data_IF_548458085283
#
_entry.id   IF_548458085283
#
_cell.length_a   1.000
_cell.length_b   1.000
_cell.length_c   1.000
_cell.angle_alpha   90.00
_cell.angle_beta   90.00
_cell.angle_gamma   90.00
#
_symmetry.space_group_name_H-M   'P 1'
#
loop_
_entity.id
_entity.type
_entity.pdbx_description
1 polymer ?
#
# COMPACT_ATOMS: atom_id res chain seq x y z
N UNK A 1 -0.61 26.93 7.25
CA UNK A 1 -1.36 26.06 6.47
C UNK A 1 -2.82 25.44 6.77
N UNK A 2 -3.58 25.50 6.66
CA UNK A 2 -4.92 24.88 6.75
C UNK A 2 -5.23 23.65 6.68
N UNK A 3 -5.53 22.98 7.73
CA UNK A 3 -6.12 21.38 7.48
C UNK A 3 -7.04 21.51 6.50
N UNK A 4 -7.78 21.88 5.85
CA UNK A 4 -8.83 21.91 4.53
C UNK A 4 -7.73 21.41 3.17
N UNK A 5 -6.60 22.00 3.34
CA UNK A 5 -6.03 22.09 1.75
C UNK A 5 -4.80 20.42 1.99
N UNK A 6 -4.64 20.17 3.79
CA UNK A 6 -4.00 19.23 3.76
C UNK A 6 -5.06 17.74 3.40
N UNK A 7 -6.70 17.72 3.44
CA UNK A 7 -7.48 17.17 3.37
C UNK A 7 -7.43 16.24 1.80
N UNK A 8 -7.58 18.08 1.06
CA UNK A 8 -7.76 17.63 -0.40
C UNK A 8 -6.52 16.93 -1.02
N UNK A 9 -5.34 17.39 -0.74
CA UNK A 9 -4.01 16.61 -1.65
C UNK A 9 -4.11 15.40 -1.22
N UNK A 10 -4.64 14.60 -0.10
CA UNK A 10 -4.81 13.53 0.59
C UNK A 10 -5.45 12.71 -0.76
N UNK A 11 -6.78 13.03 -0.83
CA UNK A 11 -7.93 12.72 -1.44
C UNK A 11 -7.40 12.94 -3.13
N UNK A 12 -6.78 13.76 -3.67
CA UNK A 12 -6.50 13.66 -4.93
C UNK A 12 -5.55 12.27 -4.98
N UNK A 13 -4.22 12.38 -3.83
CA UNK A 13 -2.96 11.13 -4.21
C UNK A 13 -4.08 9.64 -4.18
N UNK A 14 -5.03 9.55 -3.19
CA UNK A 14 -5.70 8.46 -3.06
C UNK A 14 -6.34 7.91 -4.59
N UNK A 15 -7.15 8.62 -5.16
CA UNK A 15 -7.87 8.91 -6.90
C UNK A 15 -6.65 8.74 -8.01
N UNK A 16 -5.78 9.26 -7.46
CA UNK A 16 -4.43 9.08 -8.55
C UNK A 16 -3.81 7.43 -8.49
N UNK A 17 -3.38 7.04 -7.53
CA UNK A 17 -3.32 5.63 -7.20
C UNK A 17 -4.02 4.55 -7.41
N UNK A 18 -5.77 5.17 -7.14
CA UNK A 18 -6.80 3.67 -7.57
C UNK A 18 -6.99 4.26 -9.44
N UNK A 19 -6.66 5.17 -10.19
CA UNK A 19 -6.44 5.46 -11.66
C UNK A 19 -5.16 4.55 -12.09
N UNK A 20 -4.03 4.79 -11.32
CA UNK A 20 -2.65 4.09 -11.64
C UNK A 20 -3.03 2.64 -11.73
N UNK A 21 -3.97 2.07 -10.63
CA UNK A 21 -4.02 0.70 -10.13
C UNK A 21 -5.23 0.24 -11.49
N UNK A 22 -5.79 1.27 -11.66
CA UNK A 22 -6.76 0.57 -12.60
C UNK A 22 -6.41 0.56 -14.29
N UNK A 23 -5.48 0.97 -14.43
CA UNK A 23 -4.98 1.02 -15.58
C UNK A 23 -4.00 -0.30 -16.01
N UNK A 24 -3.09 -0.26 -14.99
CA UNK A 24 -2.32 -1.33 -14.25
C UNK A 24 -3.38 -2.32 -14.65
N UNK A 25 -4.39 -3.00 -13.76
CA UNK A 25 -5.12 -4.07 -14.15
C UNK A 25 -5.79 -4.55 -15.47
N UNK A 26 -5.93 -3.36 -16.22
CA UNK A 26 -6.76 -3.67 -17.63
C UNK A 26 -5.17 -4.32 -18.53
N UNK A 27 -3.93 -3.75 -18.09
CA UNK A 27 -3.32 -4.59 -18.90
C UNK A 27 -2.51 -6.04 -18.25
N UNK A 28 -2.79 -5.74 -17.38
CA UNK A 28 -2.76 -7.64 -16.26
C UNK A 28 -4.14 -8.46 -17.47
N UNK A 29 -4.95 -8.14 -17.43
CA UNK A 29 -5.88 -8.80 -17.98
C UNK A 29 -5.64 -8.98 -19.74
N UNK A 30 -4.79 -8.18 -20.00
CA UNK A 30 -4.28 -8.89 -21.86
C UNK A 30 -2.82 -9.20 -21.44
N UNK A 31 -2.21 -10.04 -20.37
CA UNK A 31 -1.12 -10.12 -20.33
C UNK A 31 -1.02 -11.71 -19.72
N UNK A 32 -2.34 -12.20 -19.12
CA UNK A 32 -2.61 -12.92 -18.71
C UNK A 32 -2.31 -14.55 -19.31
N UNK A 33 -1.54 -14.56 -20.17
CA UNK A 33 -1.69 -16.05 -20.93
C UNK A 33 -0.02 -16.58 -20.55
N UNK A 34 1.02 -15.65 -20.24
CA UNK A 34 2.38 -15.63 -20.11
C UNK A 34 2.86 -15.80 -18.71
N UNK A 35 2.31 -16.21 -17.83
CA UNK A 35 2.84 -16.27 -16.56
C UNK A 35 3.00 -17.78 -15.40
N UNK A 36 3.23 -18.10 -15.96
CA UNK A 36 4.03 -20.27 -15.46
C UNK A 36 5.69 -20.22 -15.14
N UNK A 37 5.99 -19.02 -14.61
CA UNK A 37 7.38 -19.21 -14.27
C UNK A 37 7.44 -19.50 -12.86
N UNK A 38 8.18 -20.35 -12.85
CA UNK A 38 8.66 -21.00 -10.99
C UNK A 38 8.77 -19.43 -10.65
N UNK A 39 8.06 -19.33 -9.22
CA UNK A 39 8.11 -18.19 -8.46
C UNK A 39 7.33 -17.01 -8.61
N UNK A 40 6.45 -16.98 -9.79
CA UNK A 40 5.10 -16.33 -9.34
C UNK A 40 4.14 -16.39 -8.27
N UNK A 41 4.13 -15.88 -7.04
CA UNK A 41 3.39 -16.12 -6.18
C UNK A 41 1.94 -15.31 -6.66
N UNK A 42 1.20 -16.20 -7.12
CA UNK A 42 0.13 -15.26 -7.35
C UNK A 42 -1.11 -15.19 -5.79
N UNK A 43 -1.80 -13.82 -5.99
CA UNK A 43 -2.10 -13.66 -5.08
C UNK A 43 -2.86 -14.44 -4.15
N UNK A 44 -3.04 -15.00 -3.12
CA UNK A 44 -4.21 -15.64 -2.59
C UNK A 44 -4.61 -15.20 -1.26
N UNK A 45 -5.80 -15.56 -0.84
CA UNK A 45 -6.57 -15.36 0.49
C UNK A 45 -6.03 -16.11 1.66
N UNK A 46 -6.02 -14.90 2.43
CA UNK A 46 -5.00 -15.76 3.94
C UNK A 46 -5.87 -16.26 4.13
N UNK A 47 -5.53 -17.58 5.21
CA UNK A 47 -5.54 -18.36 5.88
C UNK A 47 -7.16 -18.06 6.94
N UNK A 48 -7.57 -18.99 7.38
CA UNK A 48 -9.19 -18.78 8.00
C UNK A 48 -8.13 -18.50 9.65
N UNK A 49 -8.80 -17.16 10.29
CA UNK A 49 -8.69 -16.69 11.14
C UNK A 49 -7.47 -15.79 11.38
N UNK A 50 -6.94 -15.38 10.17
CA UNK A 50 -6.10 -14.62 9.95
C UNK A 50 -6.03 -13.41 9.49
N UNK A 51 -5.42 -12.58 9.43
CA UNK A 51 -5.28 -10.87 9.19
C UNK A 51 -4.53 -10.91 7.91
N UNK A 52 -4.47 -10.03 6.68
CA UNK A 52 -3.72 -9.67 6.23
C UNK A 52 -3.11 -8.16 5.56
N UNK A 53 -1.77 -7.79 5.98
CA UNK A 53 -1.69 -6.77 6.12
C UNK A 53 -0.66 -6.52 4.74
N UNK A 54 -0.87 -5.69 3.83
CA UNK A 54 -0.46 -5.53 2.24
C UNK A 54 -0.13 -4.10 2.88
N UNK A 55 1.56 -3.95 2.55
CA UNK A 55 2.15 -2.72 3.09
C UNK A 55 3.00 -2.09 1.84
N UNK A 56 3.07 -0.92 1.55
CA UNK A 56 3.30 -0.51 0.31
C UNK A 56 4.32 1.34 0.47
N UNK A 57 5.70 1.62 -0.28
CA UNK A 57 5.66 2.83 -0.29
C UNK A 57 5.96 3.76 -1.65
N UNK A 58 5.71 5.08 -1.55
CA UNK A 58 5.59 5.07 -3.16
C UNK A 58 6.57 6.72 -2.39
N UNK A 59 7.16 7.00 -3.67
CA UNK A 59 8.15 8.28 -3.31
C UNK A 59 8.01 8.98 -4.56
N UNK A 60 8.05 10.20 -4.19
CA UNK A 60 7.98 11.40 -5.23
C UNK A 60 9.32 12.54 -4.74
N UNK A 61 10.12 12.11 -6.02
CA UNK A 61 11.49 12.46 -5.82
C UNK A 61 12.04 14.40 -5.80
N UNK A 62 10.62 14.82 -6.54
CA UNK A 62 10.83 15.64 -7.34
C UNK A 62 10.23 16.57 -6.28
N UNK A 63 9.87 16.06 -5.04
CA UNK A 63 9.08 16.67 -4.13
C UNK A 63 9.91 16.36 -3.24
N UNK A 64 11.43 16.15 -2.94
CA UNK A 64 11.72 15.64 -1.99
C UNK A 64 10.68 14.83 -0.21
N UNK A 65 9.97 13.62 -0.96
CA UNK A 65 9.18 13.13 -0.03
C UNK A 65 9.37 11.48 -0.39
N UNK A 66 8.49 10.86 0.56
CA UNK A 66 8.09 9.33 0.09
C UNK A 66 6.47 9.26 1.41
N UNK A 67 5.64 8.08 0.68
CA UNK A 67 4.72 7.92 1.85
C UNK A 67 4.68 6.59 1.61
N UNK A 68 4.26 6.14 3.08
CA UNK A 68 4.54 4.70 3.23
C UNK A 68 2.55 4.55 3.32
N UNK A 69 2.11 3.25 3.38
CA UNK A 69 0.66 2.95 3.24
C UNK A 69 0.77 1.65 4.03
N UNK A 70 -0.16 1.31 4.64
CA UNK A 70 -0.93 -0.10 4.68
C UNK A 70 -2.34 -0.03 5.13
N UNK A 71 -3.22 -1.65 4.53
CA UNK A 71 -4.36 -1.91 4.34
C UNK A 71 -4.42 -3.20 4.77
N UNK A 72 -4.95 -3.67 5.90
CA UNK A 72 -5.77 -4.55 6.56
C UNK A 72 -6.99 -5.27 5.91
N UNK A 73 -6.95 -6.79 5.72
CA UNK A 73 -7.97 -7.36 5.03
C UNK A 73 -7.97 -8.76 5.79
N UNK A 74 -9.56 -9.36 6.05
CA UNK A 74 -9.64 -10.35 6.90
C UNK A 74 -9.52 -11.72 5.80
N UNK A 75 -9.92 -12.73 6.36
CA UNK A 75 -10.09 -13.91 5.66
C UNK A 75 -10.42 -14.09 4.49
N UNK A 76 -11.96 -13.51 4.19
CA UNK A 76 -12.26 -13.13 3.56
C UNK A 76 -12.14 -12.19 2.08
N UNK A 77 -10.60 -11.44 2.55
CA UNK A 77 -10.14 -10.27 1.54
C UNK A 77 -11.22 -8.59 1.88
N UNK A 78 -11.71 -8.86 2.53
CA UNK A 78 -12.62 -7.75 3.38
C UNK A 78 -11.81 -6.33 3.45
N UNK A 79 -12.19 -5.17 3.53
CA UNK A 79 -11.38 -4.38 4.12
C UNK A 79 -11.73 -4.04 5.33
N UNK A 80 -10.45 -4.42 6.27
CA UNK A 80 -10.57 -3.51 7.81
C UNK A 80 -10.28 -2.46 8.12
N UNK A 81 -9.17 -2.19 8.00
CA UNK A 81 -8.62 -0.78 7.79
C UNK A 81 -7.59 -0.35 7.32
N UNK A 82 -7.03 0.69 7.24
CA UNK A 82 -5.97 1.40 6.73
C UNK A 82 -4.92 2.57 7.05
N UNK A 83 -4.02 2.24 6.87
CA UNK A 83 -3.11 4.14 7.08
C UNK A 83 -2.17 4.40 6.42
N UNK A 84 -1.81 5.62 6.32
CA UNK A 84 -1.44 5.96 5.15
C UNK A 84 -0.25 7.57 6.41
N UNK A 85 1.11 7.37 5.93
CA UNK A 85 1.78 8.94 6.78
C UNK A 85 2.85 9.40 5.71
N UNK A 86 3.33 10.39 5.41
CA UNK A 86 4.33 11.19 4.56
C UNK A 86 5.70 11.23 5.74
N UNK A 87 6.81 10.97 4.98
CA UNK A 87 7.81 11.80 5.45
C UNK A 87 8.29 12.68 4.47
N UNK A 88 9.31 13.53 4.78
CA UNK A 88 10.59 14.67 3.78
C UNK A 88 11.97 13.56 3.67
N UNK A 89 11.86 13.25 2.49
CA UNK A 89 13.48 12.75 1.94
C UNK A 89 13.09 11.78 1.12
N UNK A 90 14.04 11.34 0.57
CA UNK A 90 13.82 10.22 -0.54
C UNK A 90 14.90 9.30 -0.50
N UNK A 91 14.47 8.37 0.10
CA UNK A 91 15.61 7.51 0.60
C UNK A 91 15.34 5.95 -0.49
N UNK A 92 16.61 5.09 -0.53
CA UNK A 92 16.10 4.10 -1.73
C UNK A 92 14.78 3.49 -1.35
N UNK A 93 14.12 2.85 -2.62
CA UNK A 93 12.81 2.11 -2.55
C UNK A 93 12.96 1.39 -1.27
N UNK A 94 13.49 0.35 -1.58
CA UNK A 94 14.21 -0.63 -0.01
C UNK A 94 13.97 -0.15 1.42
N UNK A 95 14.52 1.40 1.49
CA UNK A 95 14.07 1.44 2.57
C UNK A 95 13.01 1.91 3.04
N UNK A 96 12.23 2.68 2.06
CA UNK A 96 11.10 3.33 2.52
C UNK A 96 10.04 2.16 2.20
N UNK A 97 10.25 1.06 1.77
CA UNK A 97 9.31 -0.07 2.18
C UNK A 97 10.01 -0.95 3.67
N UNK A 98 11.02 -1.39 4.02
CA UNK A 98 11.12 -0.86 5.32
C UNK A 98 11.06 -0.67 6.48
N UNK A 99 11.03 0.62 6.20
CA UNK A 99 10.29 1.61 6.92
C UNK A 99 8.54 1.61 7.08
N UNK A 100 8.35 1.16 6.01
CA UNK A 100 7.08 1.22 5.93
C UNK A 100 5.95 -0.25 6.61
N UNK A 101 6.73 -1.26 6.60
CA UNK A 101 6.94 -3.00 7.54
C UNK A 101 6.76 -2.55 8.98
N UNK A 102 7.84 -1.48 9.04
CA UNK A 102 8.15 -1.16 10.95
C UNK A 102 7.17 -0.43 11.25
N UNK A 103 6.54 0.45 10.57
CA UNK A 103 5.56 1.83 11.24
C UNK A 103 4.21 0.90 11.30
N UNK A 104 4.04 -0.03 9.85
CA UNK A 104 2.51 -1.24 9.68
C UNK A 104 2.60 -2.05 11.32
N UNK A 105 3.56 -2.47 11.72
CA UNK A 105 3.86 -3.04 12.61
C UNK A 105 3.35 -2.44 13.98
N UNK A 106 4.00 -1.39 14.27
CA UNK A 106 3.91 -0.36 15.01
C UNK A 106 2.43 -0.29 15.18
N UNK A 107 1.50 0.67 13.81
CA UNK A 107 0.59 0.85 13.80
C UNK A 107 -0.58 -0.43 14.68
N UNK A 108 -0.65 -1.43 13.91
CA UNK A 108 -1.20 -2.78 14.70
C UNK A 108 -1.11 -2.85 15.56
N UNK A 109 0.02 -2.87 16.47
CA UNK A 109 0.50 -3.15 17.70
C UNK A 109 -0.15 -2.06 18.88
N UNK A 110 -0.32 -1.19 18.36
CA UNK A 110 -1.04 -0.19 18.70
C UNK A 110 -2.60 -0.01 19.12
N UNK A 111 -3.31 -1.20 18.22
CA UNK A 111 -4.56 -1.23 17.67
C UNK A 111 -5.11 -2.54 17.95
N UNK A 112 -4.11 -3.57 19.17
CA UNK A 112 -4.07 -4.57 19.96
C UNK A 112 -4.38 -5.87 18.56
N UNK A 113 -4.14 -5.47 16.97
CA UNK A 113 -4.15 -6.42 16.04
C UNK A 113 -2.98 -7.44 15.67
N UNK A 114 -2.12 -7.62 16.89
CA UNK A 114 -0.72 -8.34 16.86
C UNK A 114 -0.53 -8.94 18.00
#
# INVERSE_FOLDING_TARGET
MSNSHLRLKKARRARDHLHDWREAQQHKNATASVATGPGYMEWRRPPANTLKCNVDAARYVDHNMFCIGACVRDEHGRFIKAFAKRYIGTPEVHEAKALGILESLKWLQSMNMC
#
